data_IF_963886864992
#
_entry.id   IF_963886864992
#
_cell.length_a   1.000
_cell.length_b   1.000
_cell.length_c   1.000
_cell.angle_alpha   90.00
_cell.angle_beta   90.00
_cell.angle_gamma   90.00
#
_symmetry.space_group_name_H-M   'P 1'
#
loop_
_entity.id
_entity.type
_entity.pdbx_description
1 polymer ?
#
# COMPACT_ATOMS: atom_id res chain seq x y z
N UNK A 1 -10.60 15.19 -0.02
CA UNK A 1 -9.80 14.01 -0.95
C UNK A 1 -10.56 12.54 -0.19
N UNK A 2 -11.39 12.02 -0.93
CA UNK A 2 -12.19 10.71 -0.46
C UNK A 2 -11.16 9.37 -1.09
N UNK A 3 -10.95 8.86 0.04
CA UNK A 3 -9.99 8.16 -0.07
C UNK A 3 -10.76 5.97 0.16
N UNK A 4 -9.90 5.45 -0.60
CA UNK A 4 -10.79 4.15 -0.17
C UNK A 4 -9.26 3.10 0.01
N UNK A 5 -9.41 2.10 0.83
CA UNK A 5 -8.04 1.52 1.28
C UNK A 5 -8.27 -0.24 0.78
N UNK A 6 -8.56 -0.39 -0.06
CA UNK A 6 -7.79 -1.92 -0.87
C UNK A 6 -6.73 -2.90 -0.05
N UNK A 7 -6.85 -3.76 1.05
CA UNK A 7 -5.95 -4.48 1.37
C UNK A 7 -5.67 -3.58 2.72
N UNK A 8 -6.23 -4.43 3.67
CA UNK A 8 -5.40 -4.07 4.85
C UNK A 8 -4.18 -4.77 5.93
N UNK A 9 -3.84 -4.99 4.81
CA UNK A 9 -2.20 -5.67 5.11
C UNK A 9 -1.12 -4.13 5.94
N UNK A 10 0.16 -4.42 5.93
CA UNK A 10 0.77 -4.02 6.40
C UNK A 10 0.69 -2.44 6.07
N UNK A 11 0.42 -2.22 4.60
CA UNK A 11 0.68 -0.73 4.38
C UNK A 11 -0.69 -0.21 4.46
N UNK A 12 -1.74 -0.74 4.09
CA UNK A 12 -3.00 -0.46 4.58
C UNK A 12 -3.11 -0.12 5.55
N UNK A 13 -3.01 -0.72 6.92
CA UNK A 13 -2.85 -0.03 8.24
C UNK A 13 -1.99 0.82 8.52
N UNK A 14 -0.98 0.95 8.15
CA UNK A 14 0.02 1.90 8.24
C UNK A 14 -0.43 3.27 7.86
N UNK A 15 -1.06 2.94 6.68
CA UNK A 15 -1.63 4.60 6.12
C UNK A 15 -3.04 4.81 6.60
N UNK A 16 -3.76 3.82 7.29
CA UNK A 16 -5.10 4.20 8.11
C UNK A 16 -4.27 5.06 9.66
N UNK A 17 -3.05 4.32 10.05
CA UNK A 17 -2.68 5.18 11.45
C UNK A 17 -2.34 6.32 11.15
N UNK A 18 -1.52 6.56 10.42
CA UNK A 18 -0.76 8.00 9.39
C UNK A 18 -2.10 9.12 9.45
N UNK A 19 -2.87 8.60 9.54
CA UNK A 19 -4.17 9.79 9.02
C UNK A 19 -5.07 9.63 10.35
N UNK A 20 -5.21 8.87 11.06
CA UNK A 20 -5.64 8.93 12.42
C UNK A 20 -5.13 9.92 13.37
N UNK A 21 -3.63 9.32 13.05
CA UNK A 21 -3.16 10.70 13.62
C UNK A 21 -2.36 11.78 13.24
N UNK A 22 -3.24 12.46 12.12
CA UNK A 22 -3.34 13.72 11.34
C UNK A 22 -2.64 13.59 10.42
N UNK A 23 -1.95 12.87 9.99
CA UNK A 23 -1.49 13.20 8.31
C UNK A 23 -2.56 12.86 7.32
N UNK A 24 -2.34 13.58 6.63
CA UNK A 24 -2.83 13.73 4.89
C UNK A 24 -4.18 14.80 5.20
N UNK A 25 -3.87 15.92 5.51
CA UNK A 25 -4.68 17.15 5.26
C UNK A 25 -5.05 16.93 4.10
N UNK A 26 -6.73 17.33 4.22
CA UNK A 26 -7.74 17.40 3.11
C UNK A 26 -7.79 15.97 2.75
N UNK A 27 -7.33 14.65 3.40
CA UNK A 27 -7.90 13.22 3.14
C UNK A 27 -9.04 12.61 4.32
N UNK A 28 -10.25 12.03 3.79
CA UNK A 28 -11.12 11.50 4.23
C UNK A 28 -10.90 10.01 3.64
N UNK A 29 -10.84 9.04 4.80
CA UNK A 29 -10.08 7.78 4.59
C UNK A 29 -12.22 7.23 4.78
N UNK A 30 -12.87 6.67 3.44
CA UNK A 30 -14.21 6.44 3.71
C UNK A 30 -14.58 5.13 3.60
N UNK A 31 -13.25 4.52 3.68
CA UNK A 31 -13.77 2.65 3.52
C UNK A 31 -12.77 1.93 3.98
N UNK A 32 -12.70 0.92 4.25
CA UNK A 32 -11.57 -0.20 3.86
C UNK A 32 -11.91 -1.53 3.30
N UNK A 33 -11.15 -2.26 2.74
CA UNK A 33 -11.78 -3.91 1.97
C UNK A 33 -10.50 -4.44 2.47
N UNK A 34 -10.59 -5.75 2.86
CA UNK A 34 -9.84 -7.16 3.11
C UNK A 34 -10.46 -8.45 3.19
N UNK A 35 -9.64 -9.13 3.02
CA UNK A 35 -10.39 -10.96 2.97
C UNK A 35 -10.56 -11.30 4.64
N UNK A 36 -9.40 -10.68 5.11
CA UNK A 36 -9.70 -11.22 7.08
C UNK A 36 -11.08 -11.20 7.66
N UNK A 37 -11.15 -11.45 8.39
CA UNK A 37 -12.64 -11.33 8.92
C UNK A 37 -12.67 -9.12 9.99
N UNK A 38 -13.50 -9.43 10.59
CA UNK A 38 -13.74 -8.03 10.58
C UNK A 38 -12.91 -8.01 11.99
N UNK A 39 -12.95 -8.71 12.82
CA UNK A 39 -12.42 -8.83 14.24
C UNK A 39 -11.16 -9.28 13.84
N UNK A 40 -10.44 -9.64 13.16
CA UNK A 40 -8.89 -10.35 12.70
C UNK A 40 -8.57 -9.00 12.18
N UNK A 41 -9.27 -8.14 11.37
CA UNK A 41 -8.93 -6.46 11.01
C UNK A 41 -8.62 -5.61 12.33
N UNK A 42 -9.60 -5.14 12.99
CA UNK A 42 -9.88 -5.14 14.43
C UNK A 42 -8.15 -5.07 15.16
N UNK A 43 -7.84 -6.31 15.24
CA UNK A 43 -6.65 -6.85 16.16
C UNK A 43 -5.85 -6.31 15.55
N UNK A 44 -5.31 -6.41 14.06
CA UNK A 44 -4.35 -6.44 13.46
C UNK A 44 -4.24 -4.88 12.98
N UNK A 45 -5.01 -4.31 13.60
CA UNK A 45 -4.88 -2.87 13.61
C UNK A 45 -4.42 -2.21 15.22
N UNK A 46 -5.19 -2.68 15.84
CA UNK A 46 -5.18 -2.31 17.63
C UNK A 46 -3.49 -2.55 17.55
N UNK A 47 -2.96 -4.15 17.50
CA UNK A 47 -1.63 -4.39 17.94
C UNK A 47 -0.68 -4.49 16.59
N UNK A 48 0.30 -3.41 16.58
CA UNK A 48 1.27 -3.77 15.55
C UNK A 48 2.33 -3.82 16.30
N UNK A 49 3.36 -4.93 16.03
CA UNK A 49 4.44 -5.48 16.16
C UNK A 49 5.71 -4.89 15.90
N UNK A 50 5.77 -3.47 14.89
CA UNK A 50 6.95 -2.69 14.69
C UNK A 50 6.57 -1.15 15.50
N UNK A 51 5.43 -0.87 15.08
CA UNK A 51 4.83 0.51 15.54
C UNK A 51 4.49 0.88 17.43
N UNK A 52 3.82 -0.82 18.10
CA UNK A 52 3.02 -0.75 18.98
C UNK A 52 1.32 -0.60 19.13
N UNK A 53 1.38 -1.20 20.08
CA UNK A 53 -0.50 -0.67 20.17
C UNK A 53 -0.57 0.45 19.62
N UNK A 54 -2.06 0.62 19.13
CA UNK A 54 -2.93 1.94 19.06
C UNK A 54 -3.52 2.66 20.31
N UNK A 55 -2.99 3.68 20.54
CA UNK A 55 -3.29 4.49 22.00
C UNK A 55 -4.73 4.93 21.94
N UNK A 56 -5.33 4.83 21.27
CA UNK A 56 -6.74 5.13 20.75
C UNK A 56 -7.68 4.15 20.97
N UNK A 57 -9.13 4.58 20.80
CA UNK A 57 -10.34 3.45 20.42
C UNK A 57 -10.18 2.21 19.38
N UNK A 58 -10.44 1.15 19.43
CA UNK A 58 -10.34 0.47 18.60
C UNK A 58 -12.06 -0.29 18.30
N UNK A 59 -13.05 0.01 17.88
CA UNK A 59 -13.97 -1.03 17.94
C UNK A 59 -14.65 -1.19 16.67
N UNK A 60 -15.51 -2.67 17.12
CA UNK A 60 -16.29 -3.31 15.40
C UNK A 60 -17.92 -2.71 16.13
N UNK A 61 -18.36 -2.35 15.13
CA UNK A 61 -19.85 -2.27 14.81
C UNK A 61 -20.28 -2.91 13.83
N UNK A 62 -21.62 -3.29 13.59
CA UNK A 62 -22.28 -4.18 12.24
C UNK A 62 -21.73 -3.43 10.85
N UNK A 63 -20.71 -3.92 10.14
CA UNK A 63 -20.18 -3.34 8.94
C UNK A 63 -19.18 -2.08 9.00
N UNK A 64 -18.76 -1.88 10.32
CA UNK A 64 -17.35 -1.28 10.42
C UNK A 64 -16.40 -1.12 11.15
N UNK A 65 -15.31 -0.81 11.04
CA UNK A 65 -14.68 -0.67 11.90
C UNK A 65 -14.76 0.54 12.17
N UNK A 66 -14.57 0.82 13.62
CA UNK A 66 -14.77 2.57 14.59
C UNK A 66 -13.29 2.37 15.14
N UNK A 67 -12.55 3.70 14.45
CA UNK A 67 -11.16 4.19 15.06
C UNK A 67 -11.26 5.62 16.10
N UNK A 68 -10.85 5.49 17.28
CA UNK A 68 -11.20 7.32 17.54
C UNK A 68 -12.27 7.72 17.30
N UNK A 69 -13.34 6.90 17.65
CA UNK A 69 -14.99 7.38 17.41
C UNK A 69 -15.23 7.49 16.02
N UNK A 70 -14.45 7.78 14.70
CA UNK A 70 -14.55 7.07 13.20
C UNK A 70 -14.62 5.95 12.91
N UNK A 71 -16.16 5.83 12.56
CA UNK A 71 -16.38 4.87 11.73
C UNK A 71 -16.39 4.61 9.78
N UNK A 72 -15.92 3.77 9.92
CA UNK A 72 -14.96 3.23 8.89
C UNK A 72 -16.01 1.91 7.77
N UNK A 73 -16.50 2.18 6.82
CA UNK A 73 -16.86 1.52 5.88
C UNK A 73 -15.93 0.14 6.05
N UNK A 74 -16.39 -1.43 6.73
CA UNK A 74 -15.52 -2.13 6.07
C UNK A 74 -15.86 -3.36 5.48
N UNK A 75 -15.61 -3.31 4.54
CA UNK A 75 -15.90 -5.04 3.74
C UNK A 75 -15.21 -6.18 3.40
N UNK A 76 -15.27 -7.03 3.09
CA UNK A 76 -15.01 -8.25 3.05
C UNK A 76 -15.21 -8.89 1.62
N UNK A 77 -14.27 -8.10 0.51
CA UNK A 77 -14.30 -8.64 -0.79
C UNK A 77 -13.48 -9.01 -1.49
N UNK A 78 -12.99 -10.09 -2.28
CA UNK A 78 -11.66 -10.49 -2.96
C UNK A 78 -11.76 -9.43 -4.32
N UNK A 79 -13.09 -9.23 -4.84
CA UNK A 79 -13.23 -8.04 -5.68
C UNK A 79 -13.72 -7.16 -5.54
N UNK A 80 -13.32 -6.03 -5.24
CA UNK A 80 -14.38 -4.98 -4.91
C UNK A 80 -14.79 -4.32 -6.30
N UNK A 81 -15.01 -5.00 -7.15
CA UNK A 81 -15.41 -4.18 -8.91
C UNK A 81 -16.71 -3.97 -8.18
N UNK A 82 -18.24 -4.83 -7.84
CA UNK A 82 -19.22 -4.51 -7.66
C UNK A 82 -19.58 -3.82 -6.35
N UNK A 83 -18.51 -3.26 -5.64
CA UNK A 83 -18.64 -2.17 -4.59
C UNK A 83 -18.80 -0.38 -5.47
N UNK A 84 -20.00 0.14 -4.74
CA UNK A 84 -20.23 1.87 -5.30
C UNK A 84 -19.17 2.68 -4.59
N UNK A 85 -17.74 2.81 -5.70
CA UNK A 85 -17.33 3.82 -5.17
C UNK A 85 -17.36 4.84 -6.27
N UNK A 86 -18.24 5.30 -6.77
CA UNK A 86 -18.19 6.65 -7.30
C UNK A 86 -18.15 8.10 -6.40
N UNK A 87 -18.68 8.11 -5.35
CA UNK A 87 -17.71 9.04 -4.39
C UNK A 87 -16.55 8.58 -4.18
N UNK A 88 -15.39 8.22 -4.62
CA UNK A 88 -14.50 7.77 -4.18
C UNK A 88 -13.20 8.32 -5.16
N UNK A 89 -12.38 9.24 -4.77
CA UNK A 89 -11.47 10.19 -5.63
C UNK A 89 -10.04 9.33 -5.76
N UNK A 90 -9.80 8.41 -4.67
CA UNK A 90 -8.92 7.31 -4.90
C UNK A 90 -8.88 6.24 -4.27
N UNK A 91 -8.43 5.34 -4.87
CA UNK A 91 -8.35 4.07 -4.25
C UNK A 91 -7.49 3.53 -3.93
N UNK A 92 -6.55 3.05 -2.70
CA UNK A 92 -5.31 2.89 -2.54
C UNK A 92 -5.61 1.51 -2.53
N UNK A 93 -4.72 0.59 -3.47
CA UNK A 93 -4.61 -0.76 -3.57
C UNK A 93 -3.42 -1.07 -3.02
N UNK A 94 -3.69 -1.72 -1.96
CA UNK A 94 -2.45 -2.19 -1.28
C UNK A 94 -2.46 -3.80 -0.79
N UNK A 95 -3.47 -4.28 -1.56
CA UNK A 95 -3.55 -6.17 -1.51
C UNK A 95 -2.17 -6.61 -2.19
N UNK A 96 -1.18 -5.92 -2.65
CA UNK A 96 0.19 -6.44 -3.18
C UNK A 96 -0.33 -7.58 -4.50
N UNK A 97 -1.54 -6.89 -5.16
CA UNK A 97 -2.01 -7.80 -6.46
C UNK A 97 -2.26 -7.49 -7.66
N UNK A 98 -2.11 -6.20 -7.43
CA UNK A 98 -2.02 -5.24 -8.57
C UNK A 98 -0.86 -5.61 -9.91
N UNK A 99 -0.93 -7.09 -10.18
CA UNK A 99 -0.05 -7.10 -11.01
C UNK A 99 -0.09 -7.29 -12.66
N UNK A 100 -1.72 -7.30 -12.94
CA UNK A 100 -2.38 -7.34 -14.08
C UNK A 100 -3.41 -6.05 -14.08
N UNK A 101 -3.51 -5.77 -15.75
CA UNK A 101 -5.04 -4.25 -15.65
C UNK A 101 -6.32 -5.08 -15.12
N UNK A 102 -6.59 -5.79 -15.21
CA UNK A 102 -7.37 -6.44 -14.68
C UNK A 102 -7.60 -6.40 -13.31
N UNK A 103 -7.03 -6.27 -12.35
CA UNK A 103 -7.06 -6.50 -11.00
C UNK A 103 -6.56 -4.91 -10.72
N UNK A 104 -6.03 -4.25 -11.41
CA UNK A 104 -5.20 -2.63 -11.17
C UNK A 104 -6.67 -1.89 -11.42
N UNK A 105 -7.45 -2.00 -12.17
CA UNK A 105 -8.53 -1.22 -12.60
C UNK A 105 -9.89 -1.73 -12.15
N UNK A 106 -9.73 -2.66 -10.85
CA UNK A 106 -11.03 -3.43 -9.92
C UNK A 106 -12.05 -2.11 -8.92
N UNK A 107 -11.19 -1.10 -8.94
CA UNK A 107 -11.54 0.70 -7.95
C UNK A 107 -12.16 0.76 -9.35
N UNK A 108 -11.46 1.39 -10.22
CA UNK A 108 -12.30 1.84 -11.28
C UNK A 108 -13.58 1.83 -11.54
N UNK A 109 -13.65 0.28 -11.72
CA UNK A 109 -14.70 -0.62 -12.32
C UNK A 109 -16.14 -0.31 -10.84
N UNK A 110 -15.61 -0.29 -10.13
CA UNK A 110 -16.24 0.11 -8.34
C UNK A 110 -16.47 1.74 -8.93
N UNK A 111 -16.31 2.44 -9.61
CA UNK A 111 -16.42 3.64 -9.90
C UNK A 111 -15.26 4.55 -9.58
N UNK A 112 -14.40 4.29 -8.70
CA UNK A 112 -13.93 5.32 -8.10
C UNK A 112 -12.86 6.48 -9.46
N UNK A 113 -12.58 7.44 -8.78
CA UNK A 113 -11.90 7.84 -10.08
C UNK A 113 -10.49 7.72 -10.40
N UNK A 114 -9.73 7.16 -9.45
CA UNK A 114 -8.50 6.81 -9.57
C UNK A 114 -7.86 5.90 -9.07
N UNK A 115 -6.31 5.43 -9.29
CA UNK A 115 -6.23 3.87 -8.38
C UNK A 115 -4.84 4.25 -8.48
N UNK A 116 -4.11 4.28 -6.81
CA UNK A 116 -2.82 4.88 -6.87
C UNK A 116 -2.38 3.22 -6.06
N UNK A 117 -1.41 2.26 -6.77
CA UNK A 117 -0.79 1.31 -6.38
C UNK A 117 0.31 1.24 -5.20
N UNK A 118 0.23 0.41 -4.35
CA UNK A 118 1.47 0.87 -3.23
C UNK A 118 2.28 0.00 -3.36
N UNK A 119 3.07 -0.29 -4.71
CA UNK A 119 3.92 -1.05 -5.19
C UNK A 119 4.52 -1.15 -6.78
N UNK A 120 5.43 -1.53 -6.82
CA UNK A 120 5.75 -1.50 -8.79
C UNK A 120 4.91 -2.51 -9.54
N UNK A 121 4.33 -1.75 -10.27
CA UNK A 121 3.30 -2.32 -11.46
C UNK A 121 3.52 -2.36 -12.49
N UNK A 122 3.35 -3.25 -13.27
CA UNK A 122 3.16 -3.34 -14.58
C UNK A 122 2.28 -2.86 -15.16
N UNK A 123 1.14 -3.10 -15.03
CA UNK A 123 -0.57 -2.31 -14.93
C UNK A 123 -0.48 -1.13 -14.55
N UNK A 124 0.30 -0.09 -13.93
CA UNK A 124 0.39 1.03 -14.02
C UNK A 124 0.27 2.14 -15.08
N UNK A 125 -0.16 3.36 -15.61
CA UNK A 125 0.15 3.95 -16.49
C UNK A 125 1.35 4.32 -16.34
N UNK A 126 1.70 5.26 -15.07
CA UNK A 126 3.07 6.00 -14.76
C UNK A 126 3.36 5.07 -13.62
N UNK A 127 4.78 4.90 -13.44
CA UNK A 127 5.28 4.98 -11.71
C UNK A 127 5.49 6.78 -11.32
N UNK A 128 5.37 6.73 -10.13
CA UNK A 128 5.69 8.20 -9.91
C UNK A 128 6.25 8.37 -8.26
N UNK A 129 7.26 8.91 -7.58
CA UNK A 129 8.32 8.75 -7.07
C UNK A 129 8.59 10.50 -6.79
N UNK A 130 7.83 11.30 -5.32
CA UNK A 130 8.02 12.36 -5.40
C UNK A 130 9.21 12.68 -4.58
N UNK A 131 9.75 14.13 -5.06
CA UNK A 131 10.90 14.21 -5.33
C UNK A 131 11.98 14.20 -6.57
N UNK A 132 11.44 13.21 -7.89
CA UNK A 132 12.18 12.41 -8.31
C UNK A 132 11.49 12.74 -9.84
N UNK A 133 10.32 12.35 -10.28
CA UNK A 133 9.76 12.64 -11.00
C UNK A 133 8.30 12.87 -10.86
N UNK A 134 7.59 13.63 -10.26
CA UNK A 134 6.58 13.80 -9.35
C UNK A 134 5.76 14.66 -10.36
N UNK A 135 6.35 15.58 -11.45
CA UNK A 135 6.33 16.20 -12.48
C UNK A 135 5.12 15.42 -13.62
N UNK A 136 5.40 14.21 -13.88
CA UNK A 136 5.13 13.58 -14.69
C UNK A 136 3.45 12.85 -14.42
N UNK A 137 3.16 13.53 -13.78
CA UNK A 137 2.02 12.60 -13.07
C UNK A 137 0.84 14.19 -13.82
N UNK A 138 0.04 13.81 -14.27
CA UNK A 138 -1.09 14.35 -14.91
C UNK A 138 -2.42 13.22 -14.97
N UNK A 139 -3.23 12.87 -16.15
CA UNK A 139 -4.57 12.65 -16.46
C UNK A 139 -4.33 10.99 -16.19
N UNK A 140 -3.07 10.26 -15.75
CA UNK A 140 -3.37 8.76 -15.53
C UNK A 140 -4.01 8.44 -14.49
N UNK A 141 -4.91 7.53 -14.77
CA UNK A 141 -6.11 6.63 -13.72
C UNK A 141 -5.54 5.76 -12.82
N UNK A 142 -4.61 4.63 -13.46
CA UNK A 142 -3.79 3.81 -12.89
C UNK A 142 -2.78 4.44 -12.20
N UNK A 143 -1.95 4.43 -11.24
CA UNK A 143 -0.65 5.37 -10.90
C UNK A 143 -0.14 4.10 -9.83
N UNK A 144 1.50 3.94 -10.09
CA UNK A 144 2.39 3.04 -8.93
C UNK A 144 3.26 4.39 -8.42
N UNK A 145 3.04 4.23 -7.11
CA UNK A 145 3.56 4.70 -6.10
C UNK A 145 5.15 3.93 -5.49
N UNK A 146 5.80 3.37 -6.82
CA UNK A 146 7.02 2.56 -6.80
C UNK A 146 7.14 1.58 -5.63
N UNK A 147 8.45 1.36 -5.51
CA UNK A 147 8.59 0.29 -4.00
C UNK A 147 9.27 1.39 -2.78
N UNK A 148 9.37 0.58 -1.80
CA UNK A 148 9.77 2.18 -0.67
C UNK A 148 11.54 1.72 -1.14
N UNK A 149 12.33 0.97 -1.61
CA UNK A 149 13.61 0.84 -2.09
C UNK A 149 13.42 2.28 -3.43
N UNK A 150 12.70 1.74 -4.14
CA UNK A 150 12.73 3.26 -5.11
C UNK A 150 12.62 4.77 -5.01
N UNK A 151 11.35 4.65 -3.46
CA UNK A 151 11.20 5.92 -3.12
C UNK A 151 12.47 6.17 -2.42
N UNK A 152 13.12 5.43 -1.69
CA UNK A 152 14.63 5.95 -0.71
C UNK A 152 15.52 6.48 -1.95
N UNK A 153 15.90 6.14 -3.29
CA UNK A 153 17.38 5.96 -4.12
C UNK A 153 16.19 7.00 -5.06
N UNK A 154 15.52 7.32 -5.38
CA UNK A 154 15.27 7.72 -7.07
C UNK A 154 15.34 9.77 -7.12
N UNK A 155 14.86 9.99 -5.70
CA UNK A 155 15.25 11.56 -5.24
C UNK A 155 16.73 11.68 -4.95
N UNK A 156 17.24 10.91 -4.54
CA UNK A 156 18.81 11.34 -4.52
C UNK A 156 19.56 11.01 -6.16
N UNK A 157 19.38 10.23 -6.40
CA UNK A 157 19.64 9.60 -7.68
C UNK A 157 19.73 11.03 -8.58
N UNK A 158 18.29 11.34 -8.66
CA UNK A 158 18.05 12.48 -9.15
C UNK A 158 18.95 13.86 -8.75
N UNK A 159 18.66 14.39 -7.54
CA UNK A 159 19.89 15.58 -7.54
C UNK A 159 21.71 14.80 -7.73
N UNK A 160 21.51 14.33 -7.68
CA UNK A 160 23.08 13.66 -7.94
C UNK A 160 23.06 13.82 -9.65
N UNK A 161 22.82 13.23 -10.15
CA UNK A 161 22.62 13.52 -12.14
C UNK A 161 22.14 14.73 -12.63
N UNK A 162 21.23 15.84 -11.18
CA UNK A 162 21.61 17.07 -12.25
C UNK A 162 22.22 17.70 -11.72
N UNK A 163 23.34 17.93 -10.67
CA UNK A 163 24.49 18.47 -10.38
C UNK A 163 25.84 17.89 -10.94
N UNK A 164 25.88 16.79 -10.84
CA UNK A 164 27.08 16.11 -11.44
C UNK A 164 27.10 15.29 -12.51
N UNK A 165 25.88 14.50 -13.02
CA UNK A 165 25.91 13.37 -13.79
C UNK A 165 25.91 12.10 -13.67
N UNK A 166 25.38 10.88 -13.80
CA UNK A 166 25.43 9.64 -13.30
C UNK A 166 25.64 9.14 -14.50
N UNK A 167 26.65 8.52 -14.70
CA UNK A 167 27.40 7.80 -16.26
C UNK A 167 27.12 6.17 -15.71
N UNK A 168 27.16 5.63 -14.76
CA UNK A 168 26.87 4.37 -13.94
C UNK A 168 26.70 4.27 -12.66
N UNK A 169 25.98 3.68 -12.21
CA UNK A 169 25.80 3.20 -11.05
C UNK A 169 25.37 2.00 -10.50
N UNK A 170 25.81 1.22 -9.34
CA UNK A 170 25.74 0.39 -8.71
C UNK A 170 24.79 0.29 -7.34
N UNK A 171 24.07 -0.38 -6.84
CA UNK A 171 23.08 -0.07 -5.76
C UNK A 171 23.00 -1.39 -5.24
N UNK A 172 23.08 -1.48 -3.91
CA UNK A 172 22.62 -2.72 -3.10
C UNK A 172 21.91 -2.27 -1.66
N UNK A 173 20.72 -2.22 -1.71
CA UNK A 173 19.77 -2.40 -0.59
C UNK A 173 20.33 -3.49 0.71
N UNK A 174 20.51 -3.00 2.04
CA UNK A 174 20.29 -4.57 3.10
C UNK A 174 18.98 -4.09 3.44
N UNK A 175 17.83 -4.67 3.43
CA UNK A 175 16.40 -4.58 3.43
C UNK A 175 15.81 -5.51 4.27
N UNK A 176 15.24 -5.24 5.13
CA UNK A 176 14.17 -5.96 6.28
C UNK A 176 13.57 -7.21 5.32
N UNK A 177 13.07 -8.46 5.91
CA UNK A 177 12.34 -9.34 5.31
C UNK A 177 10.93 -8.81 5.30
N UNK A 178 9.90 -9.06 4.20
CA UNK A 178 8.43 -8.76 4.24
C UNK A 178 7.77 -10.08 4.15
N UNK A 179 6.24 -9.58 4.04
CA UNK A 179 5.42 -10.70 3.95
C UNK A 179 5.39 -11.53 2.84
N UNK A 180 6.17 -11.31 1.71
CA UNK A 180 6.26 -12.29 0.49
C UNK A 180 7.57 -13.41 0.99
N UNK A 181 8.74 -13.28 2.35
CA UNK A 181 9.18 -13.96 2.06
C UNK A 181 8.95 -15.31 4.19
N UNK A 182 9.20 -16.51 3.42
CA UNK A 182 7.70 -17.50 4.34
C UNK A 182 8.62 -17.21 5.52
N UNK A 183 8.19 -17.94 6.55
CA UNK A 183 8.94 -17.84 8.23
C UNK A 183 9.90 -19.05 8.59
N UNK A 184 9.51 -20.37 7.99
CA UNK A 184 10.23 -21.30 7.86
C UNK A 184 10.96 -22.22 6.33
N UNK A 185 11.46 -22.34 6.24
CA UNK A 185 11.71 -23.01 4.75
C UNK A 185 10.32 -23.45 3.78
N UNK A 186 10.23 -23.08 2.66
CA UNK A 186 9.25 -23.40 1.83
C UNK A 186 9.13 -23.16 0.47
N UNK A 187 8.54 -24.11 -0.51
CA UNK A 187 8.49 -23.21 -2.26
C UNK A 187 8.52 -21.68 -1.97
N UNK A 188 9.10 -21.02 -2.60
CA UNK A 188 9.21 -19.38 -3.14
C UNK A 188 9.54 -19.48 -4.58
N UNK A 189 9.43 -18.36 -4.99
CA UNK A 189 9.86 -17.68 -6.24
C UNK A 189 10.82 -18.33 -6.66
N UNK A 190 12.03 -18.61 -6.05
CA UNK A 190 13.62 -18.86 -6.19
C UNK A 190 14.15 -19.60 -4.75
N UNK A 191 14.69 -20.35 -4.87
CA UNK A 191 15.77 -21.15 -3.90
C UNK A 191 15.95 -20.40 -2.76
N UNK A 192 16.74 -19.00 -2.73
CA UNK A 192 16.95 -18.09 -1.88
C UNK A 192 15.72 -17.60 -1.00
N UNK A 193 14.87 -17.16 -1.59
CA UNK A 193 13.57 -17.01 -0.82
C UNK A 193 12.55 -17.69 -0.62
N UNK A 194 13.10 -18.98 -0.47
CA UNK A 194 12.76 -20.41 0.06
C UNK A 194 12.89 -20.46 1.61
N UNK A 195 14.01 -19.88 2.02
CA UNK A 195 14.88 -19.88 3.03
C UNK A 195 14.05 -19.03 4.16
N UNK A 196 14.35 -19.41 5.70
CA UNK A 196 13.33 -18.76 6.51
C UNK A 196 14.29 -17.14 6.29
N UNK A 197 12.86 -16.34 6.62
CA UNK A 197 13.29 -15.21 6.35
C UNK A 197 14.25 -14.40 7.26
N UNK A 198 14.05 -14.39 8.74
CA UNK A 198 14.48 -14.13 9.99
C UNK A 198 15.68 -14.69 10.53
N UNK A 199 16.20 -16.02 9.35
CA UNK A 199 17.63 -16.86 10.29
C UNK A 199 18.71 -16.67 8.60
N UNK A 200 18.18 -15.79 7.59
CA UNK A 200 19.17 -16.28 6.27
C UNK A 200 19.34 -14.83 5.55
N UNK A 201 20.50 -14.16 5.11
CA UNK A 201 20.63 -13.35 4.27
C UNK A 201 20.18 -13.98 2.97
N UNK A 202 19.15 -12.79 2.05
CA UNK A 202 18.37 -13.33 1.31
C UNK A 202 19.21 -12.31 -0.18
N UNK A 203 19.77 -13.00 -1.25
CA UNK A 203 20.00 -12.11 -2.09
C UNK A 203 19.08 -11.25 -3.06
#
# INVERSE_FOLDING_TARGET
>A
MRVFINGFGRIGRSVLRAWAQGAGEGIEVVGINDIATPEMCAYLFEFDSVFGPWRGSVELVPGALVVDGRALPLHRLADISGLDLSAVDVVLECTGRADSAEVAARGLRAGARRVLISGPSAAAEVTVVLGANETVLAGQRIVSNASCTTNALAPLARLIHEHWGIVTGSMTTIHCYTGSQPTVDAPAADFARSRAAALSMVP
#
